data_IF_574632868336
#
_entry.id   IF_574632868336
#
_cell.length_a   1.000
_cell.length_b   1.000
_cell.length_c   1.000
_cell.angle_alpha   90.00
_cell.angle_beta   90.00
_cell.angle_gamma   90.00
#
_symmetry.space_group_name_H-M   'P 1'
#
loop_
_entity.id
_entity.type
_entity.pdbx_description
1 polymer ?
#
# COMPACT_ATOMS: atom_id res chain seq x y z
N UNK A 1 -2.24 -31.84 12.99
CA UNK A 1 -3.08 -30.85 12.35
C UNK A 1 -2.67 -29.47 12.47
N UNK A 2 -1.78 -29.29 11.57
CA UNK A 2 -0.77 -27.78 11.86
C UNK A 2 -0.32 -27.86 10.01
N UNK A 3 -0.83 -27.82 9.32
CA UNK A 3 -0.30 -27.25 7.85
C UNK A 3 -1.21 -26.65 6.74
N UNK A 4 -2.28 -25.60 7.22
CA UNK A 4 -3.40 -25.40 6.49
C UNK A 4 -3.67 -23.94 7.04
N UNK A 5 -2.44 -23.38 8.24
CA UNK A 5 -2.80 -21.99 8.61
C UNK A 5 -1.57 -21.40 7.87
N UNK A 6 -0.86 -21.38 7.76
CA UNK A 6 0.14 -20.97 6.25
C UNK A 6 -0.38 -20.32 5.04
N UNK A 7 -1.33 -20.65 4.98
CA UNK A 7 -1.79 -20.70 3.62
C UNK A 7 -3.09 -19.19 3.19
N UNK A 8 -3.48 -19.17 4.81
CA UNK A 8 -4.01 -17.59 4.56
C UNK A 8 -3.56 -16.30 4.71
N UNK A 9 -2.53 -16.68 6.13
CA UNK A 9 -1.69 -15.07 6.28
C UNK A 9 -0.70 -15.12 5.03
N UNK A 10 -0.51 -16.22 4.31
CA UNK A 10 0.29 -15.79 2.81
C UNK A 10 -0.18 -15.20 2.10
N UNK A 11 -1.70 -15.44 1.75
CA UNK A 11 -2.53 -14.92 0.97
C UNK A 11 -2.72 -13.70 1.11
N UNK A 12 -2.94 -13.39 2.68
CA UNK A 12 -3.54 -11.29 3.18
C UNK A 12 -2.08 -10.80 3.12
N UNK A 13 -1.05 -11.63 2.92
CA UNK A 13 0.43 -10.42 2.38
C UNK A 13 0.25 -10.68 1.12
N UNK A 14 -0.09 -11.29 0.16
CA UNK A 14 0.21 -11.00 -1.54
C UNK A 14 -1.01 -10.33 -2.12
N UNK A 15 -2.19 -10.43 -1.07
CA UNK A 15 -3.81 -9.01 -1.67
C UNK A 15 -2.96 -7.75 -1.29
N UNK A 16 -2.13 -7.71 0.07
CA UNK A 16 -2.11 -6.58 0.12
C UNK A 16 -0.37 -6.10 -0.49
N UNK A 17 0.17 -6.78 -1.17
CA UNK A 17 0.83 -6.39 -1.59
C UNK A 17 0.78 -5.96 -3.15
N UNK A 18 -0.09 -6.81 -3.79
CA UNK A 18 -1.32 -6.18 -4.80
C UNK A 18 -1.36 -4.80 -4.93
N UNK A 19 -2.44 -4.96 -4.01
CA UNK A 19 -3.11 -3.77 -3.44
C UNK A 19 -2.55 -2.50 -3.24
N UNK A 20 -1.09 -3.01 -2.74
CA UNK A 20 0.21 -1.68 -2.74
C UNK A 20 0.87 -1.65 -3.97
N UNK A 21 0.61 -2.47 -4.78
CA UNK A 21 0.93 -2.00 -6.24
C UNK A 21 0.33 -1.31 -7.52
N UNK A 22 -1.19 -1.79 -6.98
CA UNK A 22 -2.23 -0.85 -7.65
C UNK A 22 -2.39 0.45 -7.53
N UNK A 23 -1.93 0.47 -6.22
CA UNK A 23 -2.22 2.42 -5.63
C UNK A 23 -0.50 2.90 -6.10
N UNK A 24 0.26 2.40 -6.06
CA UNK A 24 1.77 2.89 -6.81
C UNK A 24 1.67 3.16 -8.35
N UNK A 25 0.90 2.10 -8.95
CA UNK A 25 0.94 2.49 -10.40
C UNK A 25 -0.06 3.84 -10.76
N UNK A 26 -1.52 3.71 -9.87
CA UNK A 26 -2.25 4.52 -9.82
C UNK A 26 -1.96 6.09 -9.43
N UNK A 27 -0.96 6.30 -8.42
CA UNK A 27 -0.53 7.50 -8.40
C UNK A 27 0.62 8.03 -9.05
N UNK A 28 1.34 6.81 -9.92
CA UNK A 28 2.09 7.42 -10.77
C UNK A 28 1.31 7.51 -11.95
N UNK A 29 0.77 7.50 -12.65
CA UNK A 29 -0.83 7.43 -13.45
C UNK A 29 -0.60 8.78 -13.45
N UNK A 30 -1.00 9.51 -12.00
CA UNK A 30 -1.55 10.69 -11.44
C UNK A 30 -0.30 11.51 -11.63
N UNK A 31 1.06 11.46 -11.74
CA UNK A 31 2.49 12.06 -11.57
C UNK A 31 3.03 12.10 -10.55
N UNK A 32 2.56 11.41 -9.29
CA UNK A 32 2.60 11.22 -8.00
C UNK A 32 3.73 10.25 -7.40
N UNK A 33 4.83 10.46 -7.09
CA UNK A 33 5.84 8.93 -6.57
C UNK A 33 5.79 9.26 -5.38
N UNK A 34 5.57 8.51 -4.71
CA UNK A 34 5.75 7.99 -2.81
C UNK A 34 7.01 7.12 -2.71
N UNK A 35 7.81 7.73 -2.77
CA UNK A 35 9.20 6.88 -2.16
C UNK A 35 9.11 5.84 -0.87
N UNK A 36 8.40 5.82 -0.41
CA UNK A 36 8.42 4.99 0.96
C UNK A 36 6.82 4.30 0.91
N UNK A 37 6.28 4.71 0.03
CA UNK A 37 4.99 3.29 -0.27
C UNK A 37 5.33 2.26 -0.11
N UNK A 38 5.17 1.31 1.16
CA UNK A 38 5.39 -0.48 1.37
C UNK A 38 3.74 -0.47 2.21
N UNK A 39 4.37 -1.72 2.39
CA UNK A 39 3.64 -2.29 3.82
C UNK A 39 4.49 -1.90 5.03
N UNK A 40 3.24 -1.91 6.06
CA UNK A 40 3.60 -1.63 7.74
C UNK A 40 4.29 -3.13 7.80
N UNK A 41 5.72 -2.42 8.26
CA UNK A 41 6.67 -4.52 8.45
C UNK A 41 5.84 -4.82 9.85
N UNK A 42 5.18 -4.25 10.97
CA UNK A 42 4.75 -4.50 12.30
C UNK A 42 3.54 -5.45 11.92
N UNK A 43 2.94 -4.92 10.84
CA UNK A 43 1.62 -5.32 10.83
C UNK A 43 1.65 -6.62 10.31
N UNK A 44 2.98 -7.24 9.59
CA UNK A 44 2.75 -8.59 8.86
C UNK A 44 3.13 -9.26 9.94
N UNK A 45 3.23 -9.29 11.19
CA UNK A 45 4.01 -9.67 12.34
C UNK A 45 3.13 -10.95 13.24
N UNK A 46 2.95 -11.73 13.36
CA UNK A 46 2.31 -13.02 14.12
C UNK A 46 1.40 -14.20 13.58
N UNK A 47 0.71 -14.93 13.87
CA UNK A 47 0.27 -16.09 13.45
C UNK A 47 -1.14 -15.32 12.26
N UNK A 48 -1.75 -13.94 12.73
CA UNK A 48 -2.67 -13.54 11.83
C UNK A 48 -2.61 -12.29 11.54
N UNK A 49 -1.05 -11.92 10.69
CA UNK A 49 -1.09 -11.02 10.19
C UNK A 49 -2.68 -9.86 9.80
N UNK A 50 -2.17 -8.62 10.20
CA UNK A 50 -3.05 -7.45 9.43
C UNK A 50 -2.48 -6.51 8.65
N UNK A 51 -1.81 -6.81 7.37
CA UNK A 51 -0.67 -5.99 6.49
C UNK A 51 -1.55 -4.76 6.53
N UNK A 52 -1.22 -3.41 6.84
CA UNK A 52 -1.48 -2.26 6.46
C UNK A 52 -0.52 -1.70 5.78
N UNK A 53 -1.02 -0.82 4.34
CA UNK A 53 -0.05 0.20 3.34
C UNK A 53 0.23 1.25 4.13
N UNK A 54 1.64 1.42 4.45
CA UNK A 54 2.31 2.51 5.03
C UNK A 54 2.66 3.51 3.58
N UNK A 55 1.88 4.75 3.60
CA UNK A 55 1.98 5.59 2.65
C UNK A 55 3.54 6.47 3.08
N UNK A 56 3.82 6.34 4.26
CA UNK A 56 5.20 6.94 4.41
C UNK A 56 4.94 8.85 4.18
N UNK A 57 6.29 9.61 4.46
CA UNK A 57 5.75 11.02 4.04
C UNK A 57 5.97 11.84 3.14
N UNK A 58 5.13 12.22 2.73
CA UNK A 58 5.30 13.13 1.94
C UNK A 58 5.51 14.63 1.83
N UNK A 59 6.03 15.29 0.58
CA UNK A 59 6.54 16.87 0.58
C UNK A 59 4.94 17.54 0.74
N UNK A 60 4.78 18.41 1.33
CA UNK A 60 3.23 19.42 0.80
C UNK A 60 3.09 19.52 -0.57
N UNK A 61 4.20 19.78 -1.15
CA UNK A 61 3.71 19.40 -2.71
C UNK A 61 3.36 18.48 -3.48
N UNK A 62 3.39 17.25 -2.74
CA UNK A 62 3.63 16.18 -3.54
C UNK A 62 2.13 15.96 -2.89
N UNK A 63 1.56 16.27 -1.32
CA UNK A 63 0.55 15.92 -0.47
C UNK A 63 -0.39 17.25 -1.28
N UNK A 64 -0.35 18.09 -2.22
CA UNK A 64 -1.37 19.02 -3.12
C UNK A 64 -1.57 18.18 -4.36
N UNK A 65 -0.48 17.81 -4.83
CA UNK A 65 -0.68 16.87 -6.27
C UNK A 65 -1.75 15.67 -5.88
N UNK A 66 -1.58 15.27 -4.68
CA UNK A 66 -1.97 13.89 -4.80
C UNK A 66 -3.43 14.25 -4.12
N UNK A 67 -3.67 15.15 -3.31
CA UNK A 67 -5.29 15.77 -3.28
C UNK A 67 -6.10 16.24 -4.55
N UNK A 68 -5.47 16.77 -5.11
CA UNK A 68 -5.85 17.00 -6.56
C UNK A 68 -6.00 16.26 -7.83
N UNK A 69 -5.25 14.91 -7.47
CA UNK A 69 -5.28 13.99 -8.47
C UNK A 69 -6.97 12.91 -7.87
N UNK A 70 -6.67 12.97 -6.08
CA UNK A 70 -7.80 12.46 -5.59
C UNK A 70 -8.82 12.87 -5.67
N UNK A 71 -9.48 14.28 -6.26
CA UNK A 71 -10.07 15.08 -6.89
C UNK A 71 -10.47 14.95 -8.03
N UNK A 72 -9.47 14.25 -8.68
CA UNK A 72 -10.10 14.10 -10.27
C UNK A 72 -9.68 15.61 -10.79
N UNK A 73 -8.83 16.23 -10.40
CA UNK A 73 -8.57 17.37 -11.27
C UNK A 73 -6.87 17.62 -12.02
N UNK A 74 -6.06 15.53 -11.64
CA UNK A 74 -4.82 15.65 -12.52
C UNK A 74 -5.58 15.28 -13.83
N UNK A 75 -5.51 15.77 -14.88
CA UNK A 75 -5.62 15.44 -16.35
C UNK A 75 -4.90 15.00 -17.34
#
# INVERSE_FOLDING_TARGET
>A
MALVEHSSAARTVRDAEEARDELRAALKGAGVTLPSLALDGVSLVGDFPRPLVDLGRCTPQTARQLAGALRGEAR
#
